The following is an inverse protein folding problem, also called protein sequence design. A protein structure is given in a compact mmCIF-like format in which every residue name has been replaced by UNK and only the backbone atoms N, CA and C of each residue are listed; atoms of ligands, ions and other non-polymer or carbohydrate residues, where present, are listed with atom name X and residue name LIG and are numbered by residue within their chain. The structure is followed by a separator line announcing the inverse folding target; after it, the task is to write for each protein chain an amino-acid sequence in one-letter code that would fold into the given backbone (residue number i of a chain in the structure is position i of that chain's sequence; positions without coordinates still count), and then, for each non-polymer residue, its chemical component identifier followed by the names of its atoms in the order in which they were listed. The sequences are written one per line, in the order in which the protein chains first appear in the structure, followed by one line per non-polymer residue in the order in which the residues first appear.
data_IF_572128381894
#
_entry.id   IF_572128381894
#
_cell.length_a   1.000
_cell.length_b   1.000
_cell.length_c   1.000
_cell.angle_alpha   90.00
_cell.angle_beta   90.00
_cell.angle_gamma   90.00
#
_symmetry.space_group_name_H-M   'P 1'
#
loop_
_entity.id
_entity.type
_entity.pdbx_description
1 polymer ?
#
# COMPACT_ATOMS: atom_id res chain seq x y z
N UNK A 1 -31.09 -19.01 -0.43
CA UNK A 1 -30.74 -17.85 -0.62
C UNK A 1 -30.14 -16.94 0.06
N UNK A 2 -31.33 -16.99 1.38
CA UNK A 2 -30.81 -16.38 2.77
C UNK A 2 -29.62 -16.20 3.42
N UNK A 3 -29.17 -17.83 3.58
CA UNK A 3 -27.85 -18.31 3.89
C UNK A 3 -26.86 -17.81 3.22
N UNK A 4 -26.63 -17.19 1.98
CA UNK A 4 -26.13 -16.94 1.34
C UNK A 4 -24.96 -15.51 1.79
N UNK A 5 -26.51 -15.13 1.24
CA UNK A 5 -26.78 -13.64 1.68
C UNK A 5 -26.11 -13.03 3.15
N UNK A 6 -26.72 -14.03 4.32
CA UNK A 6 -26.53 -14.04 5.52
C UNK A 6 -24.69 -14.40 5.78
N UNK A 7 -24.16 -15.47 4.99
CA UNK A 7 -22.82 -15.69 4.91
C UNK A 7 -21.79 -14.28 4.55
N UNK A 8 -22.39 -13.66 3.45
CA UNK A 8 -21.69 -12.65 2.89
C UNK A 8 -22.13 -11.30 3.71
N UNK A 9 -23.21 -11.22 3.94
CA UNK A 9 -23.25 -9.71 5.11
C UNK A 9 -22.16 -10.42 6.44
N UNK A 10 -22.02 -11.29 7.27
CA UNK A 10 -21.31 -11.64 8.51
C UNK A 10 -19.47 -12.13 7.78
N UNK A 11 -19.39 -11.97 6.69
CA UNK A 11 -18.06 -11.53 6.37
C UNK A 11 -17.70 -10.05 6.05
N UNK A 12 -18.57 -8.93 5.17
CA UNK A 12 -18.75 -7.96 4.72
C UNK A 12 -18.30 -7.12 6.77
N UNK A 13 -19.51 -7.48 7.38
CA UNK A 13 -19.42 -7.19 8.76
C UNK A 13 -17.65 -7.33 8.75
N UNK A 14 -17.26 -8.70 9.46
CA UNK A 14 -15.90 -9.12 9.92
C UNK A 14 -14.62 -8.60 9.18
N UNK A 15 -15.06 -8.20 7.88
CA UNK A 15 -13.33 -7.12 6.90
C UNK A 15 -13.60 -6.24 7.91
N UNK A 16 -14.94 -5.53 7.94
CA UNK A 16 -14.84 -4.25 8.37
C UNK A 16 -14.40 -3.77 9.82
N UNK A 17 -14.68 -4.91 10.62
CA UNK A 17 -14.41 -5.01 12.27
C UNK A 17 -12.92 -4.98 12.44
N UNK A 18 -12.38 -5.66 11.49
CA UNK A 18 -10.31 -6.03 11.06
C UNK A 18 -9.99 -4.88 10.90
N UNK A 19 -11.01 -4.26 9.90
CA UNK A 19 -9.94 -2.87 9.27
C UNK A 19 -10.18 -1.72 10.74
N UNK A 20 -10.99 -1.75 11.40
CA UNK A 20 -11.12 -0.78 12.76
C UNK A 20 -10.05 -1.50 13.97
N UNK A 21 -10.05 -2.86 14.01
CA UNK A 21 -9.35 -3.43 15.23
C UNK A 21 -7.89 -2.99 14.95
N UNK A 22 -7.37 -2.90 13.54
CA UNK A 22 -5.74 -2.91 13.66
C UNK A 22 -5.19 -0.96 14.20
N UNK A 23 -6.36 -0.17 14.39
CA UNK A 23 -6.08 0.98 14.78
C UNK A 23 -5.97 0.74 16.56
N UNK A 24 -6.45 -0.06 17.30
CA UNK A 24 -6.52 -0.30 18.47
C UNK A 24 -4.62 -1.06 18.85
N UNK A 25 -4.53 -2.14 18.02
CA UNK A 25 -3.11 -2.24 17.37
C UNK A 25 -1.68 -1.15 17.29
N UNK A 26 -2.32 -0.26 16.77
CA UNK A 26 -0.92 0.51 16.84
C UNK A 26 -0.82 0.71 17.76
N UNK A 27 -1.52 1.39 19.56
CA UNK A 27 -1.20 1.14 20.53
C UNK A 27 -0.23 0.13 21.14
N UNK A 28 0.06 -1.09 21.12
CA UNK A 28 0.96 -2.45 20.71
C UNK A 28 2.33 -2.17 20.55
N UNK A 29 2.28 -1.64 19.18
CA UNK A 29 3.31 -1.52 18.60
C UNK A 29 4.46 -0.36 18.69
N UNK A 30 4.41 0.45 19.67
CA UNK A 30 4.60 1.00 20.56
C UNK A 30 5.40 0.63 21.57
N UNK A 31 4.74 -0.52 22.02
CA UNK A 31 5.01 -1.09 23.53
C UNK A 31 6.83 -1.52 23.41
N UNK A 32 6.72 -2.15 22.67
CA UNK A 32 7.78 -2.97 22.28
C UNK A 32 9.15 -2.12 22.00
N UNK A 33 9.62 -1.66 22.89
CA UNK A 33 11.30 -0.94 22.67
C UNK A 33 12.30 -1.95 22.50
N UNK A 34 11.79 -2.16 21.10
CA UNK A 34 13.36 -2.77 20.51
C UNK A 34 14.57 -2.17 20.12
N UNK A 35 15.36 -2.36 20.16
CA UNK A 35 16.68 -2.14 19.98
C UNK A 35 17.53 -2.32 19.23
N UNK A 36 17.67 -2.54 18.02
CA UNK A 36 17.97 -2.72 16.60
C UNK A 36 19.79 -2.63 16.87
N UNK A 37 20.55 -3.77 16.48
CA UNK A 37 21.76 -3.48 16.41
C UNK A 37 22.15 -3.27 15.09
N UNK A 38 22.73 -1.94 15.02
CA UNK A 38 22.68 -1.31 13.39
C UNK A 38 24.16 -1.71 13.02
N UNK A 39 25.01 -2.26 13.84
CA UNK A 39 26.48 -2.95 13.28
C UNK A 39 26.35 -4.66 14.08
N UNK A 40 25.92 -5.00 12.73
CA UNK A 40 26.61 -6.84 12.92
C UNK A 40 27.42 -6.39 11.65
N UNK A 41 28.85 -5.77 12.24
CA UNK A 41 29.75 -5.77 11.34
C UNK A 41 29.78 -7.26 10.34
N UNK A 42 30.51 -6.44 9.12
CA UNK A 42 30.63 -7.99 8.09
C UNK A 42 32.00 -9.06 8.97
N UNK A 43 31.75 -10.72 9.02
CA UNK A 43 31.65 -11.46 9.01
C UNK A 43 33.31 -11.04 8.36
N UNK A 44 34.39 -10.69 9.64
CA UNK A 44 35.28 -10.70 9.27
C UNK A 44 36.03 -9.51 8.45
N UNK A 45 36.74 -8.53 9.13
CA UNK A 45 37.22 -7.01 8.12
C UNK A 45 38.70 -7.42 8.20
N UNK A 46 39.44 -6.56 7.21
CA UNK A 46 40.50 -7.27 7.01
C UNK A 46 41.55 -7.06 7.97
N UNK A 47 42.17 -8.21 8.14
CA UNK A 47 43.42 -8.21 9.68
C UNK A 47 44.50 -7.48 9.34
N UNK A 48 44.32 -6.12 10.17
CA UNK A 48 46.03 -5.17 10.11
C UNK A 48 47.16 -5.68 10.79
N UNK A 49 48.05 -5.85 10.46
CA UNK A 49 49.50 -6.24 11.08
C UNK A 49 49.63 -6.08 12.35
N UNK A 50 49.06 -4.92 12.57
CA UNK A 50 48.59 -4.41 14.12
C UNK A 50 48.03 -5.31 15.04
N UNK A 51 46.46 -5.71 14.54
CA UNK A 51 45.70 -6.14 14.85
C UNK A 51 46.51 -7.89 15.18
N UNK A 52 47.27 -8.55 14.64
CA UNK A 52 47.87 -9.62 14.43
C UNK A 52 49.08 -9.79 15.46
N UNK A 53 49.65 -8.35 15.72
CA UNK A 53 50.80 -8.32 16.78
C UNK A 53 50.19 -8.41 17.69
N UNK A 54 49.26 -7.82 18.37
CA UNK A 54 48.33 -7.57 19.79
C UNK A 54 47.70 -8.78 20.01
N UNK A 55 47.26 -9.70 18.93
CA UNK A 55 46.62 -11.09 19.28
C UNK A 55 48.37 -11.76 19.87
N UNK A 56 49.31 -11.83 19.22
CA UNK A 56 50.22 -12.41 19.40
C UNK A 56 50.52 -12.31 21.02
N UNK A 57 50.68 -10.84 21.59
CA UNK A 57 51.06 -10.19 22.58
C UNK A 57 49.65 -10.71 23.64
N UNK A 58 48.41 -11.53 23.73
CA UNK A 58 47.47 -11.65 24.31
C UNK A 58 46.91 -10.79 24.85
N UNK A 59 46.77 -9.74 23.79
CA UNK A 59 45.81 -8.74 24.53
C UNK A 59 44.67 -9.54 23.60
N UNK A 60 43.37 -9.75 24.74
CA UNK A 60 41.97 -9.87 23.93
C UNK A 60 41.53 -8.61 23.68
N UNK A 61 40.99 -9.01 22.10
CA UNK A 61 39.96 -7.70 21.81
C UNK A 61 38.52 -7.46 22.67
N UNK A 62 39.04 -6.20 22.33
CA UNK A 62 37.38 -5.69 23.55
C UNK A 62 36.46 -6.38 21.57
N UNK A 63 35.50 -6.81 22.42
CA UNK A 63 34.19 -7.22 20.91
C UNK A 63 33.86 -6.02 20.66
N UNK A 64 33.30 -5.82 19.08
CA UNK A 64 32.78 -4.86 18.74
C UNK A 64 31.71 -4.24 19.93
N UNK A 65 31.73 -2.47 20.50
CA UNK A 65 30.28 -2.65 21.01
C UNK A 65 29.00 -2.56 19.84
N UNK A 66 28.15 -3.20 20.29
CA UNK A 66 27.14 -3.49 19.42
C UNK A 66 26.20 -2.16 19.89
N UNK A 67 25.84 -0.95 18.57
CA UNK A 67 25.13 0.07 18.39
C UNK A 67 24.26 -0.12 18.46
N UNK A 68 23.17 -0.22 19.41
CA UNK A 68 21.80 -0.09 19.54
C UNK A 68 21.45 1.49 19.33
N UNK A 69 20.67 1.35 18.49
CA UNK A 69 19.53 2.47 18.00
C UNK A 69 18.39 2.16 18.20
N UNK A 70 17.88 2.83 19.10
CA UNK A 70 16.24 3.27 19.11
C UNK A 70 15.58 3.17 18.08
N UNK A 71 14.66 2.34 17.87
CA UNK A 71 13.48 2.29 16.64
C UNK A 71 12.96 3.31 16.38
N UNK A 72 12.80 4.17 15.11
CA UNK A 72 11.77 5.19 14.93
C UNK A 72 10.22 4.09 15.61
N UNK A 73 9.49 5.25 16.53
CA UNK A 73 7.91 4.61 16.34
C UNK A 73 7.64 4.61 15.35
N UNK A 74 6.33 3.56 15.25
CA UNK A 74 5.82 3.26 13.61
C UNK A 74 4.21 4.69 14.02
N UNK A 75 4.15 4.97 14.94
CA UNK A 75 3.26 6.33 15.39
C UNK A 75 3.67 7.45 14.84
N UNK A 76 5.57 7.77 15.16
CA UNK A 76 5.82 8.61 14.31
C UNK A 76 5.69 8.91 12.89
N UNK A 77 5.68 7.93 12.23
CA UNK A 77 5.76 7.68 10.61
C UNK A 77 3.97 7.91 10.34
N UNK A 78 3.34 7.17 11.43
CA UNK A 78 1.64 7.66 10.91
C UNK A 78 1.44 9.23 11.19
N UNK A 79 2.00 9.41 12.24
CA UNK A 79 2.08 11.39 12.39
C UNK A 79 2.69 11.93 11.42
N UNK A 80 3.46 11.93 10.96
CA UNK A 80 4.20 12.09 9.61
C UNK A 80 3.33 12.39 8.46
N UNK A 81 2.51 11.18 8.06
CA UNK A 81 1.80 10.81 7.07
C UNK A 81 0.58 12.15 7.61
N UNK A 82 0.23 12.24 8.90
CA UNK A 82 -1.04 13.49 8.82
C UNK A 82 -0.81 14.82 8.77
N UNK A 83 0.66 14.88 9.64
CA UNK A 83 1.42 16.16 9.08
C UNK A 83 1.49 16.76 7.71
N UNK A 84 1.84 15.75 6.86
CA UNK A 84 2.39 16.03 5.64
C UNK A 84 1.40 16.45 4.83
N UNK A 85 0.23 15.56 4.36
CA UNK A 85 -1.30 15.54 3.82
C UNK A 85 -1.95 16.81 4.67
N UNK A 86 -1.83 17.32 5.87
CA UNK A 86 -2.43 18.72 6.26
C UNK A 86 -1.81 19.43 5.91
N UNK A 87 -0.59 20.00 5.79
CA UNK A 87 0.07 20.60 5.49
C UNK A 87 0.15 21.00 4.20
N UNK A 88 0.00 19.90 3.09
CA UNK A 88 0.25 20.09 1.63
C UNK A 88 -1.14 20.10 1.24
N UNK A 89 -2.84 19.85 2.08
CA UNK A 89 -3.74 20.23 1.81
C UNK A 89 -3.77 21.84 2.47
N UNK A 90 -3.19 22.11 2.96
CA UNK A 90 -2.87 23.89 3.39
C UNK A 90 -2.37 24.72 2.35
N UNK A 91 -1.04 23.97 1.84
CA UNK A 91 -0.37 24.43 0.71
C UNK A 91 -1.36 24.71 -0.28
N UNK A 92 -1.91 23.55 -1.22
CA UNK A 92 -2.47 23.78 -2.14
C UNK A 92 -4.05 24.56 -1.85
N UNK A 93 -4.31 24.54 -1.02
CA UNK A 93 -6.03 25.70 -0.59
C UNK A 93 -4.71 27.16 -0.80
N UNK A 94 -4.15 27.41 -0.09
CA UNK A 94 -3.11 29.09 -0.17
C UNK A 94 -2.95 29.06 -1.37
N UNK A 95 -2.43 28.39 -2.11
CA UNK A 95 -1.80 28.40 -3.59
C UNK A 95 -3.08 28.98 -4.69
N UNK A 96 -3.98 28.17 -4.29
CA UNK A 96 -5.32 28.13 -5.26
C UNK A 96 -6.24 29.59 -4.71
N UNK A 97 -6.09 30.16 -3.46
CA UNK A 97 -6.82 31.35 -2.71
C UNK A 97 -5.73 32.51 -3.53
N UNK A 98 -4.63 32.33 -3.48
CA UNK A 98 -3.83 33.45 -3.62
C UNK A 98 -3.94 33.45 -5.60
N UNK A 99 -4.17 32.78 -6.19
CA UNK A 99 -4.69 32.42 -7.67
C UNK A 99 -5.94 32.90 -8.18
N UNK A 100 -7.05 32.75 -7.15
CA UNK A 100 -8.23 33.47 -7.31
C UNK A 100 -8.48 34.78 -6.66
N UNK A 101 -7.54 35.28 -5.92
CA UNK A 101 -7.45 36.71 -5.42
C UNK A 101 -6.46 37.72 -6.40
N UNK A 102 -6.05 37.15 -7.63
CA UNK A 102 -5.29 37.61 -8.47
C UNK A 102 -5.84 38.13 -9.90
N UNK A 103 -7.13 36.78 -10.16
CA UNK A 103 -7.60 36.47 -11.30
C UNK A 103 -8.99 37.63 -11.69
N UNK A 104 -9.31 38.93 -11.58
CA UNK A 104 -10.32 39.59 -11.39
C UNK A 104 -10.05 40.32 -12.86
N UNK A 105 -8.37 39.94 -13.25
CA UNK A 105 -8.19 40.55 -14.72
C UNK A 105 -8.00 39.82 -15.81
N UNK A 106 -7.78 38.55 -15.48
CA UNK A 106 -7.18 37.52 -17.02
C UNK A 106 -7.88 35.99 -16.11
N UNK A 107 -9.34 35.73 -15.75
CA UNK A 107 -9.91 34.35 -15.43
C UNK A 107 -9.23 33.27 -15.42
N UNK A 108 -8.83 32.80 -16.78
CA UNK A 108 -8.77 31.57 -17.75
C UNK A 108 -8.00 30.82 -17.82
N UNK A 109 -6.73 31.52 -17.98
CA UNK A 109 -4.64 31.02 -18.46
C UNK A 109 -4.48 31.05 -16.72
N UNK A 110 -4.47 31.81 -15.56
CA UNK A 110 -3.87 31.63 -14.47
C UNK A 110 -4.95 30.81 -13.58
N UNK A 111 -5.88 30.28 -13.50
CA UNK A 111 -6.32 29.21 -12.93
C UNK A 111 -6.08 28.02 -13.50
N UNK A 112 -6.13 27.76 -14.69
CA UNK A 112 -5.47 26.12 -15.65
C UNK A 112 -4.38 25.75 -15.05
N UNK A 113 -3.20 27.22 -15.24
CA UNK A 113 -1.42 27.37 -14.79
C UNK A 113 -1.51 26.41 -13.32
N UNK A 114 -2.18 26.86 -12.26
CA UNK A 114 -2.43 26.95 -10.66
C UNK A 114 -2.74 25.62 -10.76
N UNK A 115 -3.84 24.84 -11.58
CA UNK A 115 -3.69 23.50 -11.08
C UNK A 115 -2.97 22.77 -11.63
N UNK A 116 -2.15 22.99 -12.90
CA UNK A 116 -1.23 22.22 -13.23
C UNK A 116 0.04 22.52 -12.51
N UNK A 117 0.13 23.50 -11.46
CA UNK A 117 1.96 23.25 -10.77
C UNK A 117 1.32 22.51 -9.56
N UNK A 118 0.09 22.65 -8.76
CA UNK A 118 -0.44 21.60 -8.14
C UNK A 118 0.11 20.41 -8.08
N UNK A 119 -0.54 19.80 -9.49
CA UNK A 119 -0.87 18.63 -9.45
C UNK A 119 0.55 17.75 -9.46
N UNK A 120 1.94 17.86 -9.55
CA UNK A 120 3.19 17.37 -9.89
C UNK A 120 3.47 17.78 -8.46
N UNK A 121 3.46 18.51 -7.57
CA UNK A 121 3.60 18.42 -6.07
C UNK A 121 2.50 17.77 -5.22
N UNK A 122 1.60 17.73 -5.72
CA UNK A 122 0.73 16.34 -5.16
C UNK A 122 0.78 14.96 -5.37
N UNK A 123 1.33 14.89 -6.50
CA UNK A 123 2.30 13.46 -7.01
C UNK A 123 3.40 13.17 -6.20
N UNK A 124 4.24 13.95 -5.83
CA UNK A 124 5.45 13.88 -5.37
C UNK A 124 5.44 13.89 -4.24
N UNK A 125 4.31 14.02 -3.30
CA UNK A 125 3.68 13.83 -2.25
C UNK A 125 3.31 12.39 -1.95
N UNK A 126 2.50 12.05 -2.86
CA UNK A 126 2.15 10.53 -2.91
C UNK A 126 3.10 9.71 -2.91
N UNK A 127 4.16 9.92 -3.66
CA UNK A 127 5.52 9.56 -3.81
C UNK A 127 6.45 8.95 -2.33
N UNK A 128 6.15 10.42 -1.64
CA UNK A 128 7.36 10.43 -0.18
C UNK A 128 6.01 9.71 0.27
N UNK A 129 4.73 9.51 0.09
CA UNK A 129 3.76 9.16 1.19
C UNK A 129 3.75 7.32 1.27
N UNK A 130 4.18 6.67 0.03
CA UNK A 130 4.57 5.36 -0.73
C UNK A 130 5.41 4.86 0.33
N UNK A 131 6.90 5.76 0.33
CA UNK A 131 8.18 5.28 1.11
C UNK A 131 7.62 5.02 2.71
N UNK A 132 6.83 5.97 2.78
CA UNK A 132 6.47 5.69 4.31
C UNK A 132 5.54 4.86 4.95
N UNK A 133 5.10 4.31 3.80
CA UNK A 133 3.46 2.63 3.85
C UNK A 133 4.80 1.65 3.69
N UNK A 134 5.46 1.89 2.88
CA UNK A 134 6.41 0.66 2.87
C UNK A 134 7.08 0.44 4.27
N UNK A 135 7.90 1.35 4.73
CA UNK A 135 8.59 1.36 6.27
C UNK A 135 7.74 1.06 7.31
N UNK A 136 6.32 1.63 7.65
CA UNK A 136 5.49 1.35 8.40
C UNK A 136 5.27 -0.26 8.04
N UNK A 137 4.86 -1.03 7.16
CA UNK A 137 4.60 -2.13 6.67
C UNK A 137 5.99 -3.34 7.52
N UNK A 138 7.20 -2.46 6.62
CA UNK A 138 8.11 -2.91 7.52
C UNK A 138 8.26 -3.21 8.85
N UNK A 139 7.81 -2.33 9.57
CA UNK A 139 7.70 -1.88 11.05
C UNK A 139 6.87 -3.05 11.37
N UNK A 140 5.89 -3.19 10.91
CA UNK A 140 4.82 -4.56 11.40
C UNK A 140 5.63 -5.77 11.14
N UNK A 141 5.97 -5.78 9.95
CA UNK A 141 6.32 -7.52 9.77
C UNK A 141 7.70 -7.63 10.91
N UNK A 142 8.43 -6.90 11.85
CA UNK A 142 9.09 -7.08 12.88
C UNK A 142 8.53 -7.42 13.67
N UNK A 143 7.70 -6.46 14.37
CA UNK A 143 7.00 -6.43 15.44
C UNK A 143 6.31 -7.78 15.52
N UNK A 144 5.83 -8.28 14.40
CA UNK A 144 4.89 -9.72 14.82
C UNK A 144 5.72 -10.75 14.86
N UNK A 145 7.07 -10.22 14.48
CA UNK A 145 7.87 -11.42 14.58
C UNK A 145 7.93 -12.18 13.26
N UNK A 146 7.43 -11.57 11.86
CA UNK A 146 7.21 -12.63 10.61
C UNK A 146 8.70 -12.67 10.36
N UNK A 147 8.76 -13.99 9.54
CA UNK A 147 10.12 -14.08 8.73
C UNK A 147 10.31 -13.02 7.93
N UNK A 148 11.18 -12.78 7.23
CA UNK A 148 12.16 -11.87 6.66
C UNK A 148 11.80 -12.25 5.52
N UNK A 149 11.34 -11.69 4.35
CA UNK A 149 10.70 -11.97 2.61
C UNK A 149 12.18 -12.79 2.38
N UNK A 150 11.89 -13.95 1.76
CA UNK A 150 13.17 -14.99 0.94
C UNK A 150 13.94 -13.59 0.15
N UNK A 151 15.25 -14.01 -0.23
CA UNK A 151 15.76 -13.33 -1.18
C UNK A 151 15.18 -13.17 -2.35
N UNK A 152 14.25 -12.86 -3.17
CA UNK A 152 14.02 -12.76 -4.40
C UNK A 152 15.09 -11.68 -5.04
N UNK A 153 15.39 -12.22 -6.53
CA UNK A 153 15.98 -11.83 -7.38
C UNK A 153 15.46 -10.09 -7.55
N UNK A 154 16.32 -9.42 -7.55
CA UNK A 154 15.75 -7.84 -7.54
C UNK A 154 15.10 -7.20 -8.89
N UNK A 155 15.22 -7.69 -9.90
CA UNK A 155 14.54 -7.99 -10.98
C UNK A 155 12.98 -8.30 -11.54
N UNK A 156 13.35 -9.95 -10.47
CA UNK A 156 11.64 -10.27 -10.50
C UNK A 156 10.58 -9.73 -9.10
N UNK A 157 11.23 -9.44 -8.15
CA UNK A 157 10.54 -8.35 -7.27
C UNK A 157 10.14 -7.10 -7.81
N UNK A 158 10.81 -6.19 -8.30
CA UNK A 158 10.57 -5.34 -9.63
C UNK A 158 9.55 -5.33 -10.56
N UNK A 159 9.74 -6.14 -10.90
CA UNK A 159 8.32 -6.91 -12.16
C UNK A 159 6.75 -7.44 -11.53
N UNK A 160 6.77 -7.68 -10.64
CA UNK A 160 6.48 -8.24 -9.58
C UNK A 160 5.41 -6.99 -9.24
N UNK A 161 6.13 -6.11 -8.69
CA UNK A 161 5.98 -4.80 -8.74
C UNK A 161 5.03 -3.68 -9.23
N UNK A 162 6.10 -4.00 -10.80
CA UNK A 162 5.49 -3.17 -11.68
C UNK A 162 4.16 -3.57 -12.28
N UNK A 163 3.79 -4.95 -12.65
CA UNK A 163 2.76 -5.43 -13.22
C UNK A 163 1.19 -5.50 -12.00
N UNK A 164 2.04 -5.86 -10.66
CA UNK A 164 0.64 -5.27 -9.54
C UNK A 164 0.17 -4.15 -9.65
N UNK A 165 0.81 -2.83 -9.85
CA UNK A 165 0.70 -1.75 -10.09
C UNK A 165 -0.31 -1.14 -11.26
N UNK A 166 0.30 -1.67 -12.37
CA UNK A 166 -0.29 -1.53 -13.86
C UNK A 166 -1.52 -2.43 -13.34
N UNK A 167 -1.63 -3.25 -12.56
CA UNK A 167 -3.07 -4.13 -12.36
C UNK A 167 -4.25 -3.18 -11.86
N UNK A 168 -3.95 -2.78 -10.90
CA UNK A 168 -4.06 -1.55 -9.52
C UNK A 168 -5.47 -0.04 -11.04
N UNK A 169 -3.95 -0.02 -11.65
CA UNK A 169 -4.27 1.38 -13.11
C UNK A 169 -5.54 0.64 -14.00
N UNK A 170 -5.43 -0.41 -14.11
CA UNK A 170 -6.07 -0.92 -14.81
C UNK A 170 -7.79 -1.41 -14.09
N UNK A 171 -7.56 -1.63 -13.16
CA UNK A 171 -9.18 -2.06 -11.98
C UNK A 171 -9.66 -0.53 -11.45
N UNK A 172 -8.76 0.38 -11.20
CA UNK A 172 -9.05 1.63 -10.69
C UNK A 172 -10.12 2.35 -12.02
N UNK A 173 -9.16 2.48 -13.55
CA UNK A 173 -10.57 2.74 -14.45
C UNK A 173 -11.57 1.60 -14.64
N UNK A 174 -11.08 0.71 -14.29
CA UNK A 174 -12.51 -0.47 -14.35
C UNK A 174 -13.67 -0.01 -13.60
N UNK A 175 -13.32 0.64 -12.33
CA UNK A 175 -14.16 1.06 -11.67
C UNK A 175 -14.75 2.72 -11.63
N UNK A 176 -13.93 3.52 -12.47
CA UNK A 176 -14.63 4.52 -13.06
C UNK A 176 -15.29 4.26 -14.05
N UNK A 177 -15.19 3.68 -14.99
CA UNK A 177 -15.99 2.70 -16.04
C UNK A 177 -17.20 2.59 -15.94
N UNK A 178 -17.61 1.65 -14.57
CA UNK A 178 -18.87 1.74 -13.91
C UNK A 178 -19.84 2.47 -14.22
N UNK A 179 -19.60 4.22 -14.33
CA UNK A 179 -20.22 5.41 -14.25
C UNK A 179 -20.76 5.09 -15.41
N UNK A 180 -19.96 4.95 -16.98
CA UNK A 180 -20.44 5.18 -17.97
C UNK A 180 -21.45 4.00 -18.65
N UNK A 181 -22.16 3.09 -17.83
CA UNK A 181 -23.24 1.70 -17.90
C UNK A 181 -24.16 2.62 -18.07
N UNK A 182 -25.01 1.53 -19.45
CA UNK A 182 -26.49 2.40 -19.12
C UNK A 182 -27.32 1.68 -17.96
N UNK A 183 -26.99 1.83 -17.01
CA UNK A 183 -27.28 1.26 -15.89
C UNK A 183 -28.16 2.01 -14.68
N UNK A 184 -29.39 1.69 -13.88
CA UNK A 184 -29.56 2.85 -12.53
C UNK A 184 -28.97 3.18 -11.70
N UNK A 185 -28.44 4.77 -11.90
CA UNK A 185 -26.96 5.78 -11.26
C UNK A 185 -26.88 4.89 -9.71
N UNK A 186 -27.98 4.50 -9.14
CA UNK A 186 -27.83 3.63 -7.96
C UNK A 186 -26.65 2.43 -7.72
N UNK A 187 -27.32 1.78 -8.92
CA UNK A 187 -26.35 0.32 -9.34
C UNK A 187 -24.95 1.05 -9.55
N UNK A 188 -24.81 1.71 -10.45
CA UNK A 188 -23.37 2.35 -10.62
C UNK A 188 -22.89 2.76 -9.67
N UNK A 189 -23.61 3.53 -8.43
CA UNK A 189 -22.50 3.77 -7.18
C UNK A 189 -22.48 3.03 -6.62
N UNK A 190 -23.08 1.27 -6.32
CA UNK A 190 -22.84 0.23 -5.67
C UNK A 190 -21.36 -0.46 -6.57
N UNK A 191 -21.71 -0.19 -7.28
CA UNK A 191 -20.47 -1.20 -8.20
C UNK A 191 -19.75 -0.53 -8.08
N UNK A 192 -19.29 0.72 -8.42
CA UNK A 192 -17.77 1.55 -8.05
C UNK A 192 -17.38 1.74 -6.74
N UNK A 193 -18.21 1.75 -5.70
CA UNK A 193 -17.74 1.63 -4.62
C UNK A 193 -16.98 0.65 -3.73
N UNK A 194 -17.79 -1.03 -4.26
CA UNK A 194 -17.24 -1.87 -4.18
C UNK A 194 -15.95 -2.36 -5.29
N UNK A 195 -15.79 -1.59 -6.33
CA UNK A 195 -14.48 -1.69 -6.89
C UNK A 195 -13.60 -1.12 -6.33
N UNK A 196 -14.04 0.34 -5.35
CA UNK A 196 -12.86 1.07 -4.91
C UNK A 196 -12.70 0.49 -3.71
N UNK A 197 -13.45 -0.32 -2.93
CA UNK A 197 -13.03 -0.64 -1.26
C UNK A 197 -12.05 -2.04 -2.08
N UNK A 198 -12.25 -2.86 -2.99
CA UNK A 198 -11.57 -3.86 -3.56
C UNK A 198 -10.45 -3.56 -3.91
N UNK A 199 -10.15 -2.61 -4.39
CA UNK A 199 -8.71 -1.62 -4.51
C UNK A 199 -8.19 -1.48 -3.40
N UNK A 200 -8.83 -0.91 -2.90
CA UNK A 200 -8.18 -0.32 -1.43
C UNK A 200 -7.67 -1.26 -0.21
N UNK A 201 -8.85 -2.57 -0.51
CA UNK A 201 -8.03 -3.65 0.45
C UNK A 201 -7.05 -4.12 -0.47
N UNK A 202 -7.06 -4.54 -2.09
CA UNK A 202 -5.71 -5.04 -2.10
C UNK A 202 -4.50 -4.11 -2.48
N UNK A 203 -4.51 -3.21 -1.88
CA UNK A 203 -3.16 -2.12 -1.79
C UNK A 203 -2.74 -2.34 -0.32
N UNK A 204 -3.36 -1.76 0.79
CA UNK A 204 -3.57 -2.65 1.71
C UNK A 204 -2.72 -3.77 2.28
N UNK A 205 -3.37 -4.85 1.59
CA UNK A 205 -2.67 -6.58 1.40
C UNK A 205 -1.22 -6.52 0.54
N UNK A 206 -1.38 -6.02 -0.73
CA UNK A 206 -0.32 -5.54 -1.31
C UNK A 206 1.46 -5.85 0.01
N UNK A 207 1.06 -4.65 0.28
CA UNK A 207 2.27 -4.36 1.52
C UNK A 207 2.57 -5.63 2.40
N UNK A 208 1.41 -6.51 3.12
CA UNK A 208 1.60 -7.50 3.61
C UNK A 208 2.35 -8.54 2.81
N UNK A 209 1.68 -9.28 1.42
CA UNK A 209 1.62 -10.11 0.93
C UNK A 209 3.02 -10.03 0.13
N UNK A 210 3.30 -9.18 -0.17
CA UNK A 210 5.00 -8.05 -1.10
C UNK A 210 6.08 -8.53 0.64
N UNK A 211 5.55 -8.39 1.60
CA UNK A 211 6.12 -9.18 2.49
C UNK A 211 6.44 -10.34 2.90
N UNK A 212 6.19 -11.38 2.46
CA UNK A 212 5.68 -12.84 2.18
C UNK A 212 6.54 -12.95 0.81
N UNK A 213 6.59 -12.44 0.16
CA UNK A 213 6.69 -12.50 -1.31
C UNK A 213 6.00 -13.83 -2.02
N UNK A 214 4.55 -13.51 -1.63
CA UNK A 214 3.65 -14.10 -2.27
C UNK A 214 3.57 -13.36 -3.98
N UNK A 215 3.38 -14.74 -4.93
CA UNK A 215 3.02 -13.51 -6.00
C UNK A 215 2.26 -13.39 -6.48
N UNK A 216 2.15 -12.51 -7.03
CA UNK A 216 0.61 -11.90 -7.98
C UNK A 216 -0.59 -12.69 -8.12
N UNK A 217 -0.10 -13.46 -9.00
CA UNK A 217 -1.27 -14.41 -9.01
C UNK A 217 -2.07 -14.83 -7.86
N UNK A 218 -1.32 -15.77 -7.01
CA UNK A 218 -2.14 -16.35 -5.72
C UNK A 218 -2.46 -14.95 -5.28
N UNK A 219 -2.10 -13.65 -4.96
CA UNK A 219 -2.42 -12.68 -4.54
C UNK A 219 -4.09 -12.62 -4.65
N UNK A 220 -4.78 -12.19 -5.91
CA UNK A 220 -5.87 -12.04 -6.86
C UNK A 220 -6.66 -13.79 -6.81
N UNK A 221 -6.38 -14.64 -6.56
CA UNK A 221 -6.77 -15.56 -5.98
C UNK A 221 -7.29 -15.91 -4.81
N UNK A 222 -6.50 -15.28 -3.67
CA UNK A 222 -6.71 -14.82 -2.83
C UNK A 222 -8.07 -14.33 -2.17
N UNK A 223 -7.92 -13.07 -2.99
CA UNK A 223 -8.81 -11.92 -3.31
C UNK A 223 -10.08 -12.34 -3.58
N UNK A 224 -10.30 -12.83 -4.27
CA UNK A 224 -11.42 -13.53 -5.45
C UNK A 224 -12.16 -14.33 -4.22
N UNK A 225 -11.31 -15.45 -3.93
CA UNK A 225 -11.61 -16.86 -2.81
C UNK A 225 -12.77 -16.33 -1.65
N UNK A 226 -12.03 -14.85 -1.21
CA UNK A 226 -12.35 -14.41 0.26
C UNK A 226 -13.09 -12.85 -0.29
N UNK A 227 -13.98 -12.78 -1.45
CA UNK A 227 -14.31 -11.46 -2.02
C UNK A 227 -15.17 -10.31 -0.95
N UNK A 228 -16.17 -10.72 -0.13
CA UNK A 228 -17.16 -10.01 0.98
C UNK A 228 -16.24 -9.78 1.88
N UNK A 229 -15.07 -10.28 2.48
CA UNK A 229 -14.38 -10.21 3.49
C UNK A 229 -13.55 -8.85 2.85
N UNK A 230 -12.96 -8.62 1.96
CA UNK A 230 -12.25 -7.64 1.37
C UNK A 230 -12.99 -6.30 1.14
N UNK A 231 -13.74 -6.52 0.58
CA UNK A 231 -14.95 -4.90 0.46
C UNK A 231 -15.15 -4.84 1.61
N UNK A 232 -15.71 -5.77 2.40
CA UNK A 232 -15.80 -5.14 4.23
C UNK A 232 -14.30 -4.27 4.63
N UNK A 233 -13.40 -4.74 4.34
CA UNK A 233 -12.34 -4.30 4.74
C UNK A 233 -11.77 -3.05 4.37
N UNK A 234 -12.01 -2.96 3.05
CA UNK A 234 -11.68 -1.62 2.76
C UNK A 234 -12.95 -0.75 2.00
N UNK A 235 -14.33 -0.60 3.09
CA UNK A 235 -15.44 -0.32 2.90
C UNK A 235 -15.03 1.12 3.83
N UNK A 236 -14.74 1.13 4.75
CA UNK A 236 -14.59 2.63 5.92
C UNK A 236 -13.31 3.28 5.27
N UNK A 237 -12.08 2.42 4.46
CA UNK A 237 -11.46 3.77 3.90
C UNK A 237 -11.84 4.38 2.49
N UNK A 238 -13.00 2.97 2.14
CA UNK A 238 -13.41 4.05 0.30
C UNK A 238 -14.51 5.30 0.74
N UNK A 239 -15.24 4.62 1.73
CA UNK A 239 -16.70 5.83 2.24
C UNK A 239 -15.56 7.35 2.87
N UNK A 240 -14.87 7.43 3.87
CA UNK A 240 -13.82 8.03 4.02
C UNK A 240 -13.76 9.04 2.94
N UNK A 241 -12.81 8.61 2.33
CA UNK A 241 -12.35 8.97 1.07
C UNK A 241 -12.90 9.44 -0.29
N UNK A 242 -14.41 9.17 -0.25
CA UNK A 242 -15.91 9.59 -0.80
C UNK A 242 -16.52 10.63 -0.49
N UNK A 243 -16.41 11.16 0.92
CA UNK A 243 -17.60 11.81 1.13
C UNK A 243 -17.26 13.20 0.81
N UNK A 244 -16.30 13.53 -0.08
CA UNK A 244 -16.25 14.88 -0.59
C UNK A 244 -16.06 15.03 -2.05
N UNK A 245 -16.85 15.93 -2.85
CA UNK A 245 -16.54 15.52 -4.45
C UNK A 245 -15.05 16.82 -4.90
N UNK A 246 -14.42 17.11 -4.10
CA UNK A 246 -12.85 17.49 -4.33
C UNK A 246 -11.83 16.35 -4.57
N UNK A 247 -11.43 15.98 -5.84
CA UNK A 247 -10.33 14.86 -5.99
C UNK A 247 -9.03 14.71 -5.14
N UNK A 248 -9.00 16.24 -4.77
CA UNK A 248 -7.39 16.22 -4.27
C UNK A 248 -7.51 16.14 -2.51
N UNK A 249 -8.87 16.42 -1.95
CA UNK A 249 -9.32 16.17 -0.56
C UNK A 249 -9.60 14.86 -0.31
N UNK A 250 -10.24 14.10 -1.38
CA UNK A 250 -10.51 12.47 -1.61
C UNK A 250 -9.11 11.54 -1.35
N UNK A 251 -7.95 12.45 -2.54
CA UNK A 251 -6.76 11.73 -2.12
C UNK A 251 -5.70 12.18 -0.33
N UNK A 252 -5.93 13.52 -0.31
CA UNK A 252 -5.80 13.29 0.92
C UNK A 252 -5.71 12.83 2.19
N UNK A 253 -6.99 12.44 2.30
CA UNK A 253 -7.99 11.79 3.33
C UNK A 253 -7.80 10.83 2.89
N UNK A 254 -8.03 9.93 2.24
CA UNK A 254 -6.60 8.54 1.67
C UNK A 254 -5.22 8.13 2.09
N UNK A 255 -4.66 9.38 1.54
CA UNK A 255 -3.28 8.78 2.15
C UNK A 255 -3.11 9.45 3.85
N UNK A 256 -3.95 9.97 4.57
CA UNK A 256 -4.46 9.76 6.05
C UNK A 256 -4.75 8.96 6.61
N UNK A 257 -5.51 7.98 6.55
CA UNK A 257 -6.26 7.03 7.06
C UNK A 257 -5.39 5.76 6.37
N UNK A 258 -5.02 5.66 5.05
CA UNK A 258 -4.20 4.26 4.36
C UNK A 258 -3.20 3.74 5.30
N UNK A 259 -2.33 4.76 6.22
CA UNK A 259 -1.37 3.87 7.20
C UNK A 259 -1.71 3.14 7.91
N UNK A 260 -3.01 3.16 8.10
CA UNK A 260 -3.87 2.48 9.69
C UNK A 260 -4.33 0.85 8.81
N UNK A 261 -5.26 1.16 7.46
CA UNK A 261 -5.34 -0.12 7.09
C UNK A 261 -3.96 -0.79 6.83
N UNK A 262 -2.80 -0.59 6.39
CA UNK A 262 -2.00 -1.55 6.31
C UNK A 262 -1.41 -2.01 7.36
N UNK A 263 -1.32 -1.50 8.61
CA UNK A 263 -1.34 -2.11 10.11
C UNK A 263 -2.26 -2.92 10.45
N UNK A 264 -3.62 -2.66 9.87
CA UNK A 264 -5.05 -3.55 10.14
C UNK A 264 -4.60 -4.93 9.16
N UNK A 265 -3.68 -4.74 7.95
CA UNK A 265 -3.73 -6.15 7.38
C UNK A 265 -3.27 -6.79 7.72
N UNK A 266 -2.02 -6.77 8.62
CA UNK A 266 -0.89 -7.54 9.46
C UNK A 266 -1.66 -8.31 10.63
N UNK A 267 -2.72 -7.74 11.08
CA UNK A 267 -3.29 -8.32 12.06
C UNK A 267 -4.89 -8.91 11.48
N UNK A 268 -5.24 -8.78 10.48
CA UNK A 268 -6.16 -9.33 9.84
C UNK A 268 -6.42 -10.67 9.47
N UNK A 269 -7.61 -11.24 10.16
CA UNK A 269 -7.51 -12.72 10.57
C UNK A 269 -8.29 -12.89 9.19
N UNK A 270 -8.03 -12.87 7.69
CA UNK A 270 -8.78 -12.94 6.50
C UNK A 270 -9.31 -14.09 6.24
N UNK A 271 -7.80 -15.35 6.36
CA UNK A 271 -8.11 -17.06 6.13
C UNK A 271 -8.95 -17.45 7.23
N UNK A 272 -9.69 -18.55 6.32
CA UNK A 272 -10.09 -19.64 7.42
C UNK A 272 -9.76 -20.55 7.07
N UNK A 273 -9.77 -21.81 8.06
CA UNK A 273 -9.71 -23.04 8.21
C UNK A 273 -10.52 -23.54 6.85
N UNK A 274 -10.49 -24.23 5.97
CA UNK A 274 -11.63 -24.90 4.87
C UNK A 274 -12.48 -25.72 5.48
N UNK A 275 -12.40 -25.87 6.49
CA UNK A 275 -13.43 -26.45 7.40
C UNK A 275 -14.59 -25.37 8.11
N UNK A 276 -14.39 -24.17 7.89
CA UNK A 276 -15.14 -23.00 9.18
C UNK A 276 -15.44 -22.22 7.46
N UNK A 277 -15.03 -22.01 6.65
CA UNK A 277 -15.28 -21.48 5.18
C UNK A 277 -16.80 -21.69 5.36
N UNK A 278 -17.21 -19.99 5.03
CA UNK A 278 -18.27 -20.50 4.75
C UNK A 278 -18.59 -19.98 3.24
N UNK A 279 -19.81 -21.29 2.46
CA UNK A 279 -20.42 -20.62 1.23
C UNK A 279 -20.34 -19.38 0.78
N UNK A 280 -19.68 -18.55 0.13
CA UNK A 280 -19.69 -17.82 -0.31
C UNK A 280 -19.44 -17.79 -2.48
N UNK A 281 -20.06 -17.20 -2.98
CA UNK A 281 -20.11 -17.06 -4.33
C UNK A 281 -18.65 -16.51 -5.01
N UNK A 282 -17.49 -17.24 -5.67
CA UNK A 282 -16.38 -16.76 -5.86
C UNK A 282 -16.81 -15.74 -7.44
N UNK A 283 -16.77 -14.56 -7.13
CA UNK A 283 -16.76 -13.61 -8.23
C UNK A 283 -15.23 -13.18 -8.99
N UNK A 284 -15.34 -13.23 -9.93
CA UNK A 284 -13.79 -13.46 -10.78
C UNK A 284 -13.90 -11.23 -11.15
N UNK A 285 -14.08 -10.38 -10.56
CA UNK A 285 -14.14 -9.40 -10.73
C UNK A 285 -12.83 -8.42 -11.15
N UNK A 286 -11.81 -9.07 -10.94
CA UNK A 286 -10.41 -8.84 -11.41
C UNK A 286 -9.86 -9.71 -12.94
N UNK A 287 -11.09 -10.03 -13.30
CA UNK A 287 -10.68 -11.00 -14.41
C UNK A 287 -10.35 -10.37 -15.61
N UNK A 288 -11.40 -8.91 -15.74
CA UNK A 288 -11.21 -8.11 -16.76
C UNK A 288 -9.84 -7.31 -16.84
N UNK A 289 -9.77 -6.98 -15.55
CA UNK A 289 -8.59 -6.17 -15.31
C UNK A 289 -7.03 -6.90 -15.34
N UNK A 290 -6.99 -8.26 -15.38
CA UNK A 290 -5.86 -9.09 -15.46
C UNK A 290 -6.02 -9.70 -17.16
N UNK A 291 -7.12 -9.51 -17.98
CA UNK A 291 -6.82 -9.94 -18.91
C UNK A 291 -5.86 -8.63 -19.91
N UNK A 292 -6.33 -7.75 -19.64
CA UNK A 292 -5.94 -6.28 -19.98
C UNK A 292 -4.09 -5.99 -20.07
N UNK A 293 -4.12 -6.34 -18.70
CA UNK A 293 -2.66 -6.12 -17.52
C UNK A 293 -2.02 -7.33 -18.28
N UNK A 294 -2.23 -8.36 -18.80
CA UNK A 294 -1.86 -9.47 -19.13
C UNK A 294 -1.38 -9.02 -20.97
N UNK A 295 -1.95 -8.67 -21.52
CA UNK A 295 -2.14 -8.07 -23.13
C UNK A 295 -1.49 -7.02 -22.77
N UNK A 296 -1.00 -6.00 -22.11
CA UNK A 296 0.23 -4.95 -21.97
C UNK A 296 1.37 -5.25 -21.72
N UNK A 297 1.41 -6.32 -20.57
CA UNK A 297 2.89 -7.24 -20.20
C UNK A 297 3.56 -7.82 -21.91
N UNK A 298 2.27 -8.57 -22.30
CA UNK A 298 2.43 -9.26 -23.65
C UNK A 298 3.33 -8.32 -24.65
N UNK A 299 2.22 -7.41 -25.01
CA UNK A 299 2.59 -6.10 -25.81
C UNK A 299 4.05 -5.46 -25.80
N UNK A 300 4.87 -5.55 -24.56
CA UNK A 300 5.72 -4.98 -24.23
C UNK A 300 6.79 -6.28 -24.15
N UNK A 301 6.82 -7.28 -23.77
CA UNK A 301 7.54 -8.27 -24.00
C UNK A 301 7.68 -8.41 -25.52
N UNK A 302 7.09 -8.48 -26.10
CA UNK A 302 7.13 -8.62 -27.88
C UNK A 302 7.70 -7.60 -28.72
N UNK A 303 7.85 -6.20 -27.85
CA UNK A 303 8.96 -5.08 -27.87
C UNK A 303 10.52 -5.26 -28.04
N UNK A 304 10.35 -6.04 -26.82
CA UNK A 304 11.57 -6.04 -25.99
C UNK A 304 12.60 -7.23 -26.74
N UNK A 305 12.24 -8.37 -27.27
CA UNK A 305 12.49 -9.26 -28.11
C UNK A 305 12.92 -9.32 -29.66
N UNK A 306 12.22 -8.23 -30.19
CA UNK A 306 12.39 -7.75 -31.28
C UNK A 306 13.90 -7.43 -31.64
N UNK A 307 14.90 -6.83 -30.69
CA UNK A 307 15.82 -6.13 -30.74
C UNK A 307 17.45 -6.91 -31.04
N UNK A 308 17.55 -6.64 -32.37
CA UNK A 308 18.58 -7.88 -33.00
C UNK A 308 19.80 -7.38 -32.73
N UNK A 309 19.87 -8.57 -31.80
CA UNK A 309 21.85 -8.48 -31.65
C UNK A 309 22.23 -8.62 -33.09
N UNK A 310 23.08 -7.07 -32.96
CA UNK A 310 23.65 -6.85 -34.27
C UNK A 310 25.10 -7.67 -34.08
N UNK A 311 25.40 -8.67 -34.89
CA UNK A 311 26.69 -8.99 -35.07
C UNK A 311 27.41 -8.56 -36.12
#
# INVERSE_FOLDING_TARGET
MSHILWNVCCELVRGCLDAFRGLAFVWQLDKDEEYVVVNSAPRTAPRTVMQQRRELRGTVPRPAERIYRRRERVWKRVFQCVVTNAGIWLLVWTILRLCSSVSDVSAGPITILSHLIVLPIFLFTRIVLALWFSDIAGACLRTLNLDPPPSVEFSTALSDVLVSLLLGCVFLAQGLLVSYLPLPSFLCSIISFIHLSLLNSMYSFEYFWSSRSVLLHKRIERLESYLPYFIGFGAPLTFVSTLSNNFLLNGSVFGTFFPLLIISSYKASWERPKDLRRHTPVISIFTPSRLVTDSFVNIFSGMVVQQPTIR
#
